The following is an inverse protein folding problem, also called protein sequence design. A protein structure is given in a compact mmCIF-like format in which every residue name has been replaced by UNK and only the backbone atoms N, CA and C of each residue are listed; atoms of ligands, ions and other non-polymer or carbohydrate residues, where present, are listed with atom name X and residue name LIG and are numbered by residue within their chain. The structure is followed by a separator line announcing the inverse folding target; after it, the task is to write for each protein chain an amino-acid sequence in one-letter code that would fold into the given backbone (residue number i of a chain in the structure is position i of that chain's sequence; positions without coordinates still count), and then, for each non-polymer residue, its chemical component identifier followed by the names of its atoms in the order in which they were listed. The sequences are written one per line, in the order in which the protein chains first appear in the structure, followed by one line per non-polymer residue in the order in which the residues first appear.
data_IF_953056845987
#
_entry.id   IF_953056845987
#
_cell.length_a   1.000
_cell.length_b   1.000
_cell.length_c   1.000
_cell.angle_alpha   90.00
_cell.angle_beta   90.00
_cell.angle_gamma   90.00
#
_symmetry.space_group_name_H-M   'P 1'
#
loop_
_entity.id
_entity.type
_entity.pdbx_description
1 polymer ?
#
# COMPACT_ATOMS: atom_id res chain seq x y z
N UNK A 1 -10.07 19.46 -9.66
CA UNK A 1 -9.15 18.28 -9.50
C UNK A 1 -9.05 17.13 -8.25
N UNK A 2 -8.88 18.10 -7.04
CA UNK A 2 -9.00 17.19 -5.90
C UNK A 2 -10.61 16.75 -5.66
N UNK A 3 -11.59 17.83 -5.86
CA UNK A 3 -12.89 17.63 -5.61
C UNK A 3 -13.25 16.59 -6.54
N UNK A 4 -13.16 16.14 -7.59
CA UNK A 4 -13.46 15.70 -8.98
C UNK A 4 -13.25 14.20 -8.09
N UNK A 5 -12.17 13.59 -7.75
CA UNK A 5 -11.56 12.54 -6.73
C UNK A 5 -12.41 12.11 -5.53
N UNK A 6 -12.48 13.55 -4.53
CA UNK A 6 -13.60 13.35 -3.41
C UNK A 6 -14.98 13.00 -4.03
N UNK A 7 -15.89 13.31 -5.22
CA UNK A 7 -16.60 13.14 -5.74
C UNK A 7 -16.89 12.06 -6.25
N UNK A 8 -15.79 11.16 -7.16
CA UNK A 8 -15.49 10.04 -6.99
C UNK A 8 -15.61 9.26 -6.09
N UNK A 9 -15.21 9.06 -4.96
CA UNK A 9 -15.09 8.56 -3.87
C UNK A 9 -16.39 8.51 -2.79
N UNK A 10 -17.18 9.36 -3.07
CA UNK A 10 -18.29 9.43 -2.66
C UNK A 10 -19.12 8.22 -2.68
N UNK A 11 -20.00 7.94 -1.05
CA UNK A 11 -21.00 7.14 -1.29
C UNK A 11 -20.56 5.89 -2.02
N UNK A 12 -19.28 5.41 -2.31
CA UNK A 12 -18.85 4.35 -3.29
C UNK A 12 -19.36 2.66 -2.72
N UNK A 13 -20.24 2.18 -3.55
CA UNK A 13 -20.78 0.85 -3.25
C UNK A 13 -20.14 -0.08 -4.12
N UNK A 14 -20.21 -1.76 -3.76
CA UNK A 14 -20.25 -2.75 -4.63
C UNK A 14 -20.81 -3.86 -4.01
N UNK A 15 -21.35 -4.94 -4.68
CA UNK A 15 -21.90 -5.56 -4.97
C UNK A 15 -21.42 -7.18 -5.41
N UNK A 16 -21.51 -8.45 -4.61
CA UNK A 16 -21.34 -9.66 -4.68
C UNK A 16 -22.47 -10.19 -5.91
N UNK A 17 -22.27 -10.98 -7.23
CA UNK A 17 -23.49 -11.28 -7.89
C UNK A 17 -22.63 -13.03 -7.86
N UNK A 18 -23.53 -14.05 -8.08
CA UNK A 18 -23.83 -14.91 -7.79
C UNK A 18 -24.72 -15.95 -8.43
N UNK A 19 -24.43 -16.57 -9.87
CA UNK A 19 -25.66 -16.93 -10.51
C UNK A 19 -26.66 -15.96 -10.84
N UNK A 20 -28.02 -16.05 -10.28
CA UNK A 20 -29.17 -15.41 -10.61
C UNK A 20 -29.27 -14.51 -9.09
N UNK A 21 -28.39 -13.91 -8.32
CA UNK A 21 -28.83 -13.68 -7.11
C UNK A 21 -28.10 -12.38 -6.56
N UNK A 22 -28.13 -11.35 -6.55
CA UNK A 22 -26.99 -10.16 -5.79
C UNK A 22 -26.90 -10.05 -4.33
N UNK A 23 -26.01 -9.42 -3.55
CA UNK A 23 -26.35 -9.08 -2.13
C UNK A 23 -26.77 -7.74 -2.27
N UNK A 24 -27.71 -6.98 -1.32
CA UNK A 24 -27.48 -5.97 -1.33
C UNK A 24 -26.13 -5.44 -1.08
N UNK A 25 -26.38 -3.58 -1.18
CA UNK A 25 -25.59 -2.76 -1.32
C UNK A 25 -24.08 -2.89 -0.24
N UNK A 26 -22.85 -3.42 -0.74
CA UNK A 26 -21.58 -3.24 0.13
C UNK A 26 -21.14 -1.98 0.34
N UNK A 27 -21.19 -1.08 1.04
CA UNK A 27 -20.46 0.33 1.33
C UNK A 27 -19.01 0.04 1.40
N UNK A 28 -18.00 0.80 1.05
CA UNK A 28 -16.85 0.73 0.15
C UNK A 28 -16.36 2.40 1.31
N UNK A 29 -15.47 1.92 2.25
CA UNK A 29 -15.55 2.93 3.28
C UNK A 29 -14.24 2.94 3.67
N UNK A 30 -13.45 2.37 2.96
CA UNK A 30 -12.01 1.86 2.86
C UNK A 30 -11.45 1.33 2.02
N UNK A 31 -9.84 2.27 1.39
CA UNK A 31 -9.76 1.09 0.32
C UNK A 31 -10.14 2.21 -1.27
N UNK A 32 -9.17 1.50 -2.17
CA UNK A 32 -9.62 1.99 -3.51
C UNK A 32 -10.50 0.64 -4.41
N UNK A 33 -10.74 1.63 -5.26
CA UNK A 33 -12.21 1.29 -6.28
C UNK A 33 -11.67 0.03 -6.73
N UNK A 34 -12.01 -1.33 -6.91
CA UNK A 34 -11.26 -2.44 -7.98
C UNK A 34 -11.63 -2.17 -9.15
N UNK A 35 -10.58 -1.96 -10.18
CA UNK A 35 -10.80 -1.87 -11.72
C UNK A 35 -11.45 -0.59 -12.17
N UNK A 36 -11.29 0.11 -11.53
CA UNK A 36 -11.34 2.14 -11.30
C UNK A 36 -9.47 2.25 -11.81
N UNK A 37 -9.36 2.91 -13.22
CA UNK A 37 -8.45 3.68 -13.83
C UNK A 37 -7.23 4.55 -12.88
N UNK A 38 -8.10 5.45 -11.90
CA UNK A 38 -7.64 5.82 -10.80
C UNK A 38 -7.21 5.35 -10.38
N UNK A 39 -7.76 4.23 -9.45
CA UNK A 39 -6.93 3.32 -8.02
C UNK A 39 -5.46 3.43 -7.85
N UNK A 40 -5.26 2.67 -9.18
CA UNK A 40 -3.76 2.28 -9.17
C UNK A 40 -2.91 3.30 -8.59
N UNK A 41 -2.95 4.61 -9.22
CA UNK A 41 -2.75 6.14 -8.83
C UNK A 41 -2.69 6.14 -7.71
N UNK A 42 -4.24 6.59 -6.93
CA UNK A 42 -4.35 6.91 -5.71
C UNK A 42 -3.34 5.52 -4.60
N UNK A 43 -3.22 4.66 -4.83
CA UNK A 43 -2.62 3.24 -4.23
C UNK A 43 -0.90 3.95 -4.08
N UNK A 44 -0.16 3.95 -5.34
CA UNK A 44 0.82 4.25 -5.30
C UNK A 44 1.05 5.62 -4.48
N UNK A 45 0.57 6.29 -4.61
CA UNK A 45 0.15 7.44 -3.68
C UNK A 45 -0.02 7.42 -2.48
N UNK A 46 -0.86 6.22 -1.93
CA UNK A 46 -0.51 6.11 -0.14
C UNK A 46 0.30 5.78 0.16
N UNK A 47 1.30 5.10 -1.03
CA UNK A 47 2.27 4.14 -0.24
C UNK A 47 3.79 5.23 -0.59
N UNK A 48 3.77 5.75 -1.25
CA UNK A 48 4.56 7.04 -1.49
C UNK A 48 5.66 7.29 -0.27
N UNK A 49 4.98 8.13 1.13
CA UNK A 49 5.39 8.61 2.25
C UNK A 49 6.22 7.26 2.82
N UNK A 50 5.71 5.99 2.85
CA UNK A 50 6.33 4.76 3.71
C UNK A 50 7.70 4.58 2.46
N UNK A 51 7.57 4.42 1.25
CA UNK A 51 9.08 4.66 0.47
C UNK A 51 10.11 5.58 0.83
N UNK A 52 9.75 6.60 1.01
CA UNK A 52 10.57 7.68 0.52
C UNK A 52 11.07 7.64 2.66
N UNK A 53 10.20 7.57 3.37
CA UNK A 53 10.77 7.06 4.82
C UNK A 53 12.23 5.80 5.17
N UNK A 54 11.52 5.15 3.89
CA UNK A 54 12.66 3.91 3.58
C UNK A 54 13.69 3.97 3.59
N UNK A 55 13.67 4.80 2.05
CA UNK A 55 14.53 5.38 1.68
C UNK A 55 15.82 6.35 2.27
N UNK A 56 15.17 7.37 3.16
CA UNK A 56 15.96 7.89 3.83
C UNK A 56 16.16 7.68 5.34
N UNK A 57 15.45 7.15 6.24
CA UNK A 57 16.23 6.66 7.26
C UNK A 57 16.22 5.26 7.61
N UNK A 58 15.88 4.13 6.53
CA UNK A 58 16.20 2.54 6.06
C UNK A 58 17.77 2.25 5.75
N UNK A 59 17.82 0.99 6.19
CA UNK A 59 19.09 0.19 5.96
C UNK A 59 18.64 -0.96 4.68
N UNK A 60 19.74 -0.53 4.21
CA UNK A 60 19.52 -1.20 2.64
C UNK A 60 20.48 -1.98 2.12
N UNK A 61 20.23 -3.02 1.22
CA UNK A 61 21.22 -3.63 0.74
C UNK A 61 21.81 -3.00 -0.25
N UNK A 62 23.30 -3.07 -0.85
CA UNK A 62 24.13 -2.10 -1.38
C UNK A 62 24.99 -2.60 -2.39
N UNK A 63 24.70 -2.59 -3.73
CA UNK A 63 25.46 -3.06 -4.93
C UNK A 63 25.18 -1.86 -5.80
N UNK A 64 26.61 -2.30 -6.50
CA UNK A 64 27.18 -1.35 -6.96
C UNK A 64 26.80 0.36 -7.28
N UNK A 65 27.44 0.79 -5.59
CA UNK A 65 27.40 2.11 -5.55
C UNK A 65 25.63 2.44 -5.06
N UNK A 66 24.74 1.69 -5.26
CA UNK A 66 23.41 2.11 -5.07
C UNK A 66 22.87 1.20 -4.08
N UNK A 67 22.14 1.99 -2.94
CA UNK A 67 21.28 1.47 -1.57
C UNK A 67 20.06 1.31 -2.14
N UNK A 68 19.61 0.16 -2.10
CA UNK A 68 17.90 -0.33 -1.90
C UNK A 68 17.38 -0.73 -0.73
N UNK A 69 16.80 -0.02 -0.33
CA UNK A 69 15.71 -0.29 1.16
C UNK A 69 14.34 -1.37 0.98
N UNK A 70 13.84 -0.45 -0.27
CA UNK A 70 12.97 -1.48 -0.69
C UNK A 70 12.45 -1.36 -2.13
N UNK A 71 11.53 -2.88 -2.62
CA UNK A 71 11.13 -2.64 -3.73
C UNK A 71 9.03 -2.83 -3.81
N UNK A 72 8.78 -2.22 -4.28
CA UNK A 72 7.25 -1.67 -4.33
C UNK A 72 6.09 -2.06 -6.03
N UNK A 73 5.53 -3.15 -5.64
CA UNK A 73 4.89 -3.60 -7.21
C UNK A 73 3.68 -3.68 -6.72
N UNK A 74 2.72 -2.77 -7.09
CA UNK A 74 1.27 -2.88 -6.57
C UNK A 74 1.16 -2.88 -5.09
N UNK A 75 0.59 -4.73 -4.69
CA UNK A 75 0.48 -4.63 -2.98
C UNK A 75 1.71 -5.02 -2.81
N UNK A 76 2.53 -5.70 -3.67
CA UNK A 76 3.42 -6.21 -3.12
C UNK A 76 4.64 -5.47 -2.32
N UNK A 77 5.29 -5.69 -1.68
CA UNK A 77 6.34 -4.76 -0.57
C UNK A 77 7.50 -5.80 -0.65
N UNK A 78 8.77 -5.27 -0.93
CA UNK A 78 10.30 -6.10 -0.44
C UNK A 78 10.72 -5.69 0.31
N UNK A 79 11.20 -6.07 1.30
CA UNK A 79 12.05 -5.41 2.21
C UNK A 79 13.76 -5.64 1.89
N UNK A 80 14.97 -4.87 2.15
CA UNK A 80 16.03 -5.36 1.68
C UNK A 80 17.14 -4.72 2.73
N UNK A 81 17.81 -5.53 3.15
CA UNK A 81 19.08 -5.02 4.15
C UNK A 81 20.30 -6.07 3.90
N UNK A 82 21.37 -5.18 3.85
CA UNK A 82 22.56 -6.19 4.14
C UNK A 82 22.92 -7.01 5.39
N UNK A 83 21.83 -6.69 7.03
CA UNK A 83 21.94 -7.23 7.96
C UNK A 83 20.61 -7.21 7.96
N UNK A 84 20.82 -8.33 9.40
CA UNK A 84 19.34 -8.80 10.40
C UNK A 84 19.04 -7.83 10.98
N UNK A 85 20.15 -6.70 11.68
CA UNK A 85 19.83 -5.43 12.41
C UNK A 85 19.42 -4.37 11.36
N UNK A 86 19.51 -3.75 10.46
CA UNK A 86 19.23 -3.18 9.72
C UNK A 86 17.46 -3.73 9.04
N UNK A 87 17.32 -4.66 8.36
CA UNK A 87 15.70 -5.77 8.70
C UNK A 87 14.77 -5.22 9.51
N UNK A 88 15.46 -5.37 10.87
CA UNK A 88 14.58 -5.26 12.24
C UNK A 88 13.96 -3.44 12.17
N UNK A 89 15.02 -2.61 12.04
CA UNK A 89 14.62 -1.47 11.59
C UNK A 89 13.78 -0.75 10.52
N UNK A 90 13.77 -1.51 9.44
CA UNK A 90 12.69 -1.42 8.20
C UNK A 90 11.36 -2.10 8.71
N UNK A 91 11.11 -2.98 9.49
CA UNK A 91 10.40 -3.51 9.72
C UNK A 91 9.51 -2.37 10.93
N UNK A 92 9.95 -1.88 11.46
CA UNK A 92 9.60 -0.74 12.66
C UNK A 92 9.29 0.03 12.51
N UNK A 93 9.86 0.64 10.84
CA UNK A 93 9.18 2.02 9.91
C UNK A 93 8.03 1.43 9.25
N UNK A 94 7.89 0.10 8.65
CA UNK A 94 6.57 -0.66 8.05
C UNK A 94 5.73 -0.82 9.21
N UNK A 95 5.73 -1.15 9.92
CA UNK A 95 4.67 -1.27 11.38
C UNK A 95 3.98 -0.11 12.17
N UNK A 96 5.31 0.94 11.93
CA UNK A 96 4.67 2.20 12.58
C UNK A 96 3.90 2.62 11.68
N UNK A 97 3.83 2.90 10.09
CA UNK A 97 3.30 3.11 8.98
C UNK A 97 2.02 2.70 8.80
N UNK A 98 1.95 1.25 8.97
CA UNK A 98 0.82 0.88 9.39
C UNK A 98 0.16 1.38 10.25
N UNK A 99 0.18 1.14 11.22
CA UNK A 99 -0.43 1.66 12.53
C UNK A 99 -0.99 3.06 12.66
N UNK A 100 -0.17 3.99 11.41
CA UNK A 100 -0.74 5.45 11.06
C UNK A 100 -1.85 5.22 10.14
N UNK A 101 -1.69 4.23 8.99
CA UNK A 101 -2.31 4.18 7.85
C UNK A 101 -3.59 2.71 7.94
N UNK A 102 -3.86 2.21 9.01
CA UNK A 102 -4.57 0.91 8.72
C UNK A 102 -4.47 -0.08 7.49
N UNK A 103 -3.11 0.19 7.20
CA UNK A 103 -2.74 -1.06 5.83
C UNK A 103 -2.02 -2.31 7.20
N UNK A 104 -2.50 -3.69 6.37
CA UNK A 104 -2.11 -4.41 7.17
C UNK A 104 -1.24 -5.75 5.89
N UNK A 105 0.25 -5.80 6.63
CA UNK A 105 1.11 -6.66 5.68
C UNK A 105 0.52 -8.54 6.46
N UNK A 106 0.70 -9.02 5.25
CA UNK A 106 0.59 -10.62 5.07
C UNK A 106 2.16 -11.14 4.65
N UNK A 107 3.04 -10.92 6.07
CA UNK A 107 4.55 -11.72 5.68
C UNK A 107 4.64 -13.12 5.66
N UNK A 108 3.43 -13.87 5.68
CA UNK A 108 3.63 -15.46 5.36
C UNK A 108 3.22 -15.77 3.89
N UNK A 109 3.89 -15.82 2.93
CA UNK A 109 3.87 -16.42 1.76
C UNK A 109 5.13 -17.64 1.86
#
# INVERSE_FOLDING_TARGET
FIELLREMYRDIRTYISMERQRTDPIYIRSGVKQGNPMSPLLFNLAMDPLLCKLESEGEGFHHAGWKVTAMAFADDLVLLSDSWEGMCQNIKILEAFCGFTGLHTQGEK
#
